data_IF_829135651540
#
_entry.id   IF_829135651540
#
_cell.length_a   1.000
_cell.length_b   1.000
_cell.length_c   1.000
_cell.angle_alpha   90.00
_cell.angle_beta   90.00
_cell.angle_gamma   90.00
#
_symmetry.space_group_name_H-M   'P 1'
#
loop_
_entity.id
_entity.type
_entity.pdbx_description
1 polymer ?
#
# COMPACT_ATOMS: atom_id res chain seq x y z
N UNK A 1 4.79 -14.29 37.10
CA UNK A 1 6.19 -14.75 36.42
C UNK A 1 6.41 -13.75 35.24
N UNK A 2 7.51 -13.22 35.39
CA UNK A 2 8.05 -12.59 34.32
C UNK A 2 7.94 -12.80 32.53
N UNK A 3 6.98 -13.33 31.90
CA UNK A 3 7.41 -13.55 30.55
C UNK A 3 8.59 -12.83 30.19
N UNK A 4 9.46 -14.08 29.80
CA UNK A 4 10.60 -13.61 29.55
C UNK A 4 10.54 -14.21 27.83
N UNK A 5 9.92 -12.38 27.23
CA UNK A 5 9.83 -12.55 25.64
C UNK A 5 11.16 -12.89 24.73
N UNK A 6 11.15 -13.77 23.86
CA UNK A 6 11.98 -14.14 23.11
C UNK A 6 12.44 -12.62 22.29
N UNK A 7 13.71 -12.49 21.74
CA UNK A 7 13.85 -11.72 20.38
C UNK A 7 12.59 -12.02 19.28
N UNK A 8 12.33 -13.21 18.65
CA UNK A 8 11.58 -13.35 17.63
C UNK A 8 10.21 -12.65 18.04
N UNK A 9 9.70 -12.48 19.55
CA UNK A 9 8.39 -12.57 19.79
C UNK A 9 8.11 -10.59 19.59
N UNK A 10 9.22 -9.89 20.17
CA UNK A 10 9.67 -8.58 20.17
C UNK A 10 9.62 -8.06 19.02
N UNK A 11 10.41 -9.06 17.88
CA UNK A 11 10.71 -8.52 16.37
C UNK A 11 9.61 -8.62 15.51
N UNK A 12 8.43 -10.11 15.94
CA UNK A 12 7.23 -9.96 14.86
C UNK A 12 6.12 -8.84 15.51
N UNK A 13 6.15 -8.82 16.68
CA UNK A 13 4.61 -7.69 17.12
C UNK A 13 5.32 -5.93 16.84
N UNK A 14 6.64 -5.94 16.96
CA UNK A 14 7.57 -4.11 16.57
C UNK A 14 7.03 -4.61 14.74
N UNK A 15 7.43 -5.15 14.24
CA UNK A 15 7.62 -4.95 12.70
C UNK A 15 5.73 -4.91 11.65
N UNK A 16 4.97 -5.54 12.56
CA UNK A 16 3.03 -5.39 12.64
C UNK A 16 3.10 -4.03 12.91
N UNK A 17 3.43 -3.45 14.04
CA UNK A 17 3.24 -2.04 14.54
C UNK A 17 3.95 -1.30 14.30
N UNK A 18 4.66 -1.46 13.52
CA UNK A 18 5.55 -0.23 12.41
C UNK A 18 5.11 -0.45 11.06
N UNK A 19 4.79 -2.00 10.68
CA UNK A 19 4.44 -1.96 9.02
C UNK A 19 2.78 -1.42 9.23
N UNK A 20 2.25 -1.40 9.26
CA UNK A 20 0.42 -1.72 9.44
C UNK A 20 0.22 0.09 8.65
N UNK A 21 0.56 1.18 9.83
CA UNK A 21 0.44 2.65 9.46
C UNK A 21 0.95 2.67 8.03
N UNK A 22 2.12 2.69 7.97
CA UNK A 22 3.07 2.71 6.57
C UNK A 22 2.16 2.24 5.68
N UNK A 23 1.93 0.98 5.59
CA UNK A 23 0.46 0.56 4.33
C UNK A 23 -0.54 1.00 4.25
N UNK A 24 -0.74 2.25 5.30
CA UNK A 24 -2.51 2.84 4.93
C UNK A 24 -2.82 3.35 3.47
N UNK A 25 -1.53 3.49 2.93
CA UNK A 25 -1.83 4.03 1.13
C UNK A 25 -2.19 3.08 0.34
N UNK A 26 -2.18 1.58 0.76
CA UNK A 26 -2.49 1.11 0.29
C UNK A 26 -4.30 1.05 0.06
N UNK A 27 -5.02 1.71 1.20
CA UNK A 27 -6.65 1.76 0.99
C UNK A 27 -6.91 2.80 0.31
N UNK A 28 -5.92 3.23 -0.59
CA UNK A 28 -6.50 4.06 -1.67
C UNK A 28 -6.87 3.17 -3.15
N UNK A 29 -6.32 1.83 -3.10
CA UNK A 29 -6.86 0.82 -3.90
C UNK A 29 -7.86 0.16 -3.68
N UNK A 30 -8.29 -0.57 -4.55
CA UNK A 30 -9.00 -1.93 -4.29
C UNK A 30 -8.07 -3.17 -3.65
N UNK A 31 -8.39 -3.14 -2.38
CA UNK A 31 -7.73 -4.10 -1.75
C UNK A 31 -8.26 -5.87 -1.39
N UNK A 32 -7.26 -7.05 -1.72
CA UNK A 32 -7.83 -7.90 -0.99
C UNK A 32 -6.93 -8.46 -0.30
N UNK A 33 -7.00 -8.60 0.96
CA UNK A 33 -5.94 -8.76 2.22
C UNK A 33 -6.63 -10.26 2.93
N UNK A 34 -5.61 -11.28 3.36
CA UNK A 34 -6.32 -12.53 4.10
C UNK A 34 -5.17 -13.44 4.53
N UNK A 35 -5.18 -13.92 5.84
CA UNK A 35 -4.36 -14.85 6.24
C UNK A 35 -4.50 -16.26 5.58
N UNK A 36 -4.65 -16.64 3.82
CA UNK A 36 -4.80 -17.55 3.52
C UNK A 36 -3.40 -17.76 2.71
N UNK A 37 -2.88 -18.49 3.04
CA UNK A 37 -0.90 -18.64 3.01
C UNK A 37 -1.24 -19.26 1.10
N UNK A 38 -0.46 -18.55 -0.09
CA UNK A 38 -0.22 -18.28 -1.16
C UNK A 38 1.11 -18.95 -1.18
N UNK A 39 1.41 -19.57 -2.69
CA UNK A 39 3.05 -19.41 -3.39
C UNK A 39 3.32 -18.26 -3.98
N UNK A 40 4.53 -18.36 -4.90
CA UNK A 40 4.72 -17.49 -6.09
C UNK A 40 4.27 -18.41 -7.14
N UNK A 41 3.23 -17.50 -7.85
CA UNK A 41 2.24 -18.24 -9.36
C UNK A 41 1.05 -18.42 -8.77
N UNK A 42 0.48 -18.30 -7.84
CA UNK A 42 -0.66 -18.48 -7.15
C UNK A 42 -1.43 -16.88 -7.59
N UNK A 43 -3.10 -16.79 -7.44
CA UNK A 43 -3.52 -15.93 -8.46
C UNK A 43 -4.99 -15.45 -7.09
N UNK A 44 -5.02 -14.51 -7.06
CA UNK A 44 -6.37 -13.84 -6.19
C UNK A 44 -7.54 -13.55 -7.45
N UNK A 45 -8.41 -13.24 -6.87
CA UNK A 45 -9.42 -12.51 -7.52
C UNK A 45 -9.90 -10.94 -6.87
N UNK A 46 -9.74 -9.95 -7.20
CA UNK A 46 -9.69 -8.54 -6.54
C UNK A 46 -11.36 -8.31 -6.97
N UNK A 47 -12.16 -8.14 -5.88
CA UNK A 47 -13.25 -7.08 -6.77
C UNK A 47 -13.27 -5.98 -6.48
N UNK A 48 -13.37 -5.07 -8.20
CA UNK A 48 -13.93 -3.90 -7.98
C UNK A 48 -14.92 -3.23 -8.12
N UNK A 49 -14.87 -2.15 -7.36
CA UNK A 49 -15.96 -1.14 -6.91
C UNK A 49 -16.66 -0.34 -7.98
N UNK A 50 -17.42 -0.22 -9.10
CA UNK A 50 -17.53 0.61 -9.72
C UNK A 50 -18.92 0.87 -9.77
N UNK A 51 -19.19 2.59 -10.39
CA UNK A 51 -20.74 3.21 -9.94
C UNK A 51 -21.74 2.02 -11.05
N UNK A 52 -22.74 1.88 -10.59
CA UNK A 52 -24.04 1.38 -11.11
C UNK A 52 -24.39 2.43 -11.83
N UNK A 53 -25.55 2.09 -13.07
CA UNK A 53 -26.07 3.20 -14.31
C UNK A 53 -27.19 3.54 -13.20
N UNK A 54 -27.41 4.90 -13.69
CA UNK A 54 -28.80 5.48 -12.84
C UNK A 54 -29.72 4.97 -13.99
N UNK A 55 -30.74 4.25 -13.58
CA UNK A 55 -32.28 4.60 -14.77
C UNK A 55 -33.06 4.56 -14.45
N UNK A 56 -34.38 5.48 -15.66
CA UNK A 56 -34.91 6.45 -15.24
C UNK A 56 -36.29 5.01 -14.54
N UNK A 57 -37.09 5.55 -13.42
CA UNK A 57 -38.17 4.84 -13.11
C UNK A 57 -39.31 4.67 -14.31
N UNK A 58 -40.01 3.71 -14.30
CA UNK A 58 -41.24 3.46 -15.60
C UNK A 58 -42.70 3.07 -14.80
N UNK A 59 -43.07 4.54 -14.40
CA UNK A 59 -43.97 4.75 -13.78
C UNK A 59 -45.33 3.49 -14.06
N UNK A 60 -45.04 3.42 -15.30
CA UNK A 60 -46.24 2.72 -16.20
C UNK A 60 -46.45 0.95 -15.63
N UNK A 61 -45.31 0.67 -15.86
CA UNK A 61 -44.96 -0.72 -14.85
C UNK A 61 -44.82 -0.71 -14.10
N UNK A 62 -44.71 0.56 -12.52
CA UNK A 62 -44.11 0.34 -11.77
C UNK A 62 -42.95 -0.44 -11.65
N UNK A 63 -42.35 -0.49 -12.15
CA UNK A 63 -41.27 -1.30 -12.08
C UNK A 63 -39.81 -1.04 -11.70
N UNK A 64 -39.13 -1.12 -10.46
CA UNK A 64 -37.89 -1.38 -9.87
C UNK A 64 -36.91 -1.68 -9.82
N UNK A 65 -37.02 -2.79 -10.82
CA UNK A 65 -36.08 -3.42 -11.74
C UNK A 65 -34.79 -2.73 -12.19
N UNK A 66 -33.95 -3.13 -11.49
CA UNK A 66 -32.32 -2.05 -12.00
C UNK A 66 -31.73 -3.15 -12.93
N UNK A 67 -30.63 -2.58 -13.97
CA UNK A 67 -29.96 -2.82 -14.28
C UNK A 67 -29.12 -4.03 -13.65
N UNK A 68 -28.54 -5.22 -14.24
CA UNK A 68 -27.24 -6.04 -13.35
C UNK A 68 -26.06 -4.90 -13.32
N UNK A 69 -26.09 -4.93 -12.01
CA UNK A 69 -24.22 -4.37 -11.58
C UNK A 69 -23.48 -5.73 -12.11
N UNK A 70 -22.87 -4.51 -13.02
CA UNK A 70 -21.45 -5.72 -13.21
C UNK A 70 -20.52 -5.49 -12.23
N UNK A 71 -20.46 -6.54 -11.48
CA UNK A 71 -18.76 -6.58 -10.52
C UNK A 71 -18.07 -7.02 -10.94
N UNK A 72 -16.81 -5.88 -11.37
CA UNK A 72 -15.63 -6.38 -12.30
C UNK A 72 -14.70 -7.00 -11.21
N UNK A 73 -14.23 -7.89 -11.91
CA UNK A 73 -13.14 -8.63 -11.13
C UNK A 73 -11.54 -8.73 -11.66
N UNK A 74 -10.68 -8.26 -11.04
CA UNK A 74 -9.39 -8.38 -11.62
C UNK A 74 -8.55 -9.87 -10.99
N UNK A 75 -7.79 -10.19 -11.42
CA UNK A 75 -6.90 -11.34 -11.07
C UNK A 75 -5.74 -10.69 -11.06
N UNK A 76 -4.89 -10.40 -9.45
CA UNK A 76 -3.76 -10.76 -9.41
C UNK A 76 -2.83 -11.53 -8.90
N UNK A 77 -1.96 -11.98 -9.75
CA UNK A 77 -1.31 -13.22 -10.01
C UNK A 77 -0.03 -12.74 -8.96
N UNK A 78 0.60 -13.43 -7.67
CA UNK A 78 1.85 -13.00 -7.08
C UNK A 78 2.90 -13.47 -7.90
N UNK A 79 4.22 -12.68 -7.77
CA UNK A 79 5.02 -12.71 -8.58
C UNK A 79 5.87 -13.62 -6.70
N UNK A 80 7.25 -12.81 -7.01
CA UNK A 80 8.15 -13.39 -5.69
C UNK A 80 7.94 -12.30 -4.89
N UNK A 81 7.90 -13.58 -3.53
CA UNK A 81 7.72 -13.08 -2.14
C UNK A 81 8.98 -12.08 -1.91
N UNK A 82 8.25 -10.98 -0.93
CA UNK A 82 9.29 -10.09 -0.49
C UNK A 82 9.66 -10.36 0.93
N UNK A 83 11.09 -10.53 1.12
CA UNK A 83 11.42 -10.79 2.30
C UNK A 83 11.97 -9.55 3.05
N UNK A 84 12.16 -9.64 4.38
CA UNK A 84 13.15 -8.58 5.21
C UNK A 84 13.48 -9.00 6.04
N UNK A 85 14.85 -9.61 6.57
CA UNK A 85 15.31 -10.23 7.79
C UNK A 85 16.40 -9.52 8.06
N UNK A 86 17.38 -10.35 9.06
CA UNK A 86 18.43 -10.43 9.51
C UNK A 86 19.02 -11.61 10.24
N UNK A 87 20.02 -12.07 10.46
CA UNK A 87 20.90 -12.96 10.99
C UNK A 87 21.70 -12.63 12.37
N UNK A 88 21.50 -13.39 13.60
CA UNK A 88 21.83 -13.16 14.55
C UNK A 88 22.95 -14.21 14.83
N UNK A 89 23.85 -14.11 15.22
CA UNK A 89 25.29 -14.79 15.63
C UNK A 89 24.75 -15.27 17.00
N UNK A 90 25.28 -16.45 17.60
CA UNK A 90 25.63 -16.90 18.93
C UNK A 90 25.56 -15.85 20.26
N UNK A 91 26.81 -15.27 19.77
CA UNK A 91 27.32 -13.95 20.76
C UNK A 91 26.06 -13.18 20.62
N UNK A 92 25.90 -12.74 19.60
CA UNK A 92 24.43 -11.34 19.72
C UNK A 92 22.98 -11.98 20.36
N UNK A 93 22.81 -13.36 20.35
CA UNK A 93 22.07 -13.69 21.11
C UNK A 93 21.93 -13.95 22.35
N UNK A 94 23.12 -14.05 22.67
CA UNK A 94 23.40 -14.37 24.61
C UNK A 94 23.75 -12.85 25.09
N UNK A 95 23.48 -11.94 23.87
CA UNK A 95 23.99 -10.26 24.61
C UNK A 95 22.11 -9.86 24.34
N UNK A 96 21.33 -10.38 24.61
CA UNK A 96 20.03 -9.92 24.22
C UNK A 96 19.79 -8.56 24.73
N UNK A 97 19.38 -7.44 23.76
CA UNK A 97 19.16 -6.08 23.88
C UNK A 97 17.99 -6.15 23.44
N UNK A 98 16.51 -5.59 23.88
CA UNK A 98 15.53 -5.60 23.47
C UNK A 98 15.47 -4.10 22.91
N UNK A 99 15.89 -2.29 22.75
CA UNK A 99 15.95 -1.72 21.94
C UNK A 99 16.65 -1.88 20.92
N UNK A 100 17.40 -2.79 20.50
CA UNK A 100 18.04 -3.27 19.23
C UNK A 100 16.83 -3.91 18.31
N UNK A 101 16.30 -4.98 19.31
CA UNK A 101 15.68 -5.57 18.38
C UNK A 101 14.34 -4.43 17.86
N UNK A 102 13.81 -4.09 18.81
CA UNK A 102 12.81 -3.29 18.17
C UNK A 102 13.45 -2.09 17.27
N UNK A 103 14.36 -1.22 16.95
CA UNK A 103 14.66 -0.58 16.15
C UNK A 103 15.25 -1.02 15.10
N UNK A 104 15.85 -2.70 14.67
CA UNK A 104 15.91 -3.52 13.43
C UNK A 104 14.39 -3.97 13.15
N UNK A 105 13.09 -3.94 14.09
CA UNK A 105 12.13 -4.19 13.37
C UNK A 105 11.40 -2.93 12.79
N UNK A 106 11.61 -1.82 13.22
CA UNK A 106 10.89 -0.57 12.70
C UNK A 106 11.45 -0.15 11.20
N UNK A 107 13.75 -0.55 11.37
CA UNK A 107 14.02 -0.06 10.07
C UNK A 107 13.18 -1.35 9.30
N UNK A 108 13.44 -2.53 9.03
CA UNK A 108 13.08 -3.57 8.49
C UNK A 108 11.36 -3.37 7.62
N UNK A 109 10.38 -2.91 9.18
CA UNK A 109 9.07 -2.36 8.16
C UNK A 109 9.00 -1.10 7.78
N UNK A 110 9.87 -0.12 7.44
CA UNK A 110 9.87 0.94 6.55
C UNK A 110 10.32 0.19 5.20
N UNK A 111 11.51 -0.30 5.45
CA UNK A 111 12.28 -0.90 3.99
C UNK A 111 10.91 -2.08 3.15
N UNK A 112 10.39 -2.88 3.87
CA UNK A 112 9.60 -3.74 3.67
C UNK A 112 8.10 -2.51 2.97
N UNK A 113 7.66 -1.82 3.57
CA UNK A 113 6.19 -1.05 3.30
C UNK A 113 6.81 -0.08 1.66
N UNK A 114 8.01 0.33 1.93
CA UNK A 114 8.46 0.86 0.43
C UNK A 114 8.42 0.27 -0.55
N UNK A 115 9.18 -1.07 -0.56
CA UNK A 115 9.00 -1.86 -1.15
C UNK A 115 8.02 -2.47 -2.45
N UNK A 116 6.79 -2.49 -1.35
CA UNK A 116 5.34 -2.94 -1.36
C UNK A 116 4.37 -1.87 -2.18
N UNK A 117 4.67 -0.57 -1.33
CA UNK A 117 4.06 0.51 -2.24
C UNK A 117 4.53 1.27 -3.86
N UNK A 118 6.43 1.04 -3.65
CA UNK A 118 6.74 1.23 -5.33
C UNK A 118 6.35 0.28 -5.85
N UNK A 119 6.06 -1.17 -5.17
CA UNK A 119 5.55 -2.49 -6.31
C UNK A 119 4.02 -1.83 -6.79
N UNK A 120 3.57 -1.56 -5.91
CA UNK A 120 2.42 -1.11 -6.35
C UNK A 120 1.96 -0.23 -7.15
N UNK A 121 2.54 0.53 -7.02
CA UNK A 121 2.90 1.52 -7.98
C UNK A 121 3.45 1.89 -9.50
N UNK A 122 4.44 0.67 -9.56
CA UNK A 122 5.02 0.58 -10.87
C UNK A 122 4.41 0.44 -11.72
N UNK A 123 2.77 -0.15 -11.99
CA UNK A 123 2.27 -0.18 -13.01
C UNK A 123 1.27 0.76 -13.23
N UNK A 124 2.04 2.01 -12.81
CA UNK A 124 1.31 3.23 -13.05
C UNK A 124 1.94 3.92 -14.13
N UNK A 125 1.95 3.51 -15.25
CA UNK A 125 2.95 3.69 -16.81
C UNK A 125 1.57 4.18 -17.79
N UNK A 126 1.99 4.68 -18.54
CA UNK A 126 1.36 5.48 -19.84
C UNK A 126 0.64 3.97 -20.55
N UNK A 127 0.69 3.43 -20.51
CA UNK A 127 -0.06 1.79 -21.61
C UNK A 127 -0.83 1.67 -20.92
N UNK A 128 -0.84 1.48 -19.49
CA UNK A 128 -1.99 0.95 -18.93
C UNK A 128 -2.75 2.51 -18.47
N UNK A 129 -2.34 3.32 -18.11
CA UNK A 129 -3.15 4.58 -18.04
C UNK A 129 -3.02 5.85 -18.65
N UNK A 130 -3.64 6.16 -19.71
CA UNK A 130 -3.18 6.59 -20.89
C UNK A 130 -3.80 8.16 -20.12
N UNK A 131 -4.66 8.44 -19.28
CA UNK A 131 -4.84 10.12 -19.46
C UNK A 131 -3.37 10.23 -18.50
N UNK A 132 -3.15 11.87 -18.71
CA UNK A 132 -2.09 12.58 -17.79
C UNK A 132 -2.96 13.72 -17.68
N UNK A 133 -2.18 14.65 -16.87
CA UNK A 133 -2.27 16.35 -16.48
C UNK A 133 -0.42 16.48 -16.63
N UNK A 134 -0.28 17.47 -17.22
CA UNK A 134 1.29 17.98 -16.85
C UNK A 134 0.84 18.99 -15.70
N UNK A 135 2.47 19.12 -15.28
CA UNK A 135 2.34 20.37 -14.57
C UNK A 135 3.60 20.73 -14.82
N UNK A 136 3.94 22.23 -14.46
CA UNK A 136 5.37 22.99 -14.91
C UNK A 136 6.69 22.47 -14.03
N UNK A 137 6.60 21.71 -13.14
CA UNK A 137 7.61 21.91 -12.16
C UNK A 137 7.69 20.49 -11.69
N UNK A 138 8.72 19.84 -11.51
CA UNK A 138 8.80 18.34 -10.77
C UNK A 138 9.25 18.46 -9.60
N UNK A 139 9.43 19.61 -8.74
CA UNK A 139 10.29 20.25 -7.65
C UNK A 139 8.98 21.07 -6.79
N UNK A 140 7.82 21.63 -7.40
CA UNK A 140 7.25 22.58 -6.57
C UNK A 140 5.82 22.73 -7.58
N UNK A 141 4.81 22.40 -6.24
CA UNK A 141 3.06 22.76 -6.77
C UNK A 141 2.61 23.67 -6.73
N UNK A 142 1.81 23.97 -7.09
CA UNK A 142 1.02 25.56 -6.79
C UNK A 142 -0.69 25.12 -6.16
N UNK A 143 -1.15 25.75 -6.03
CA UNK A 143 -2.45 26.00 -5.62
C UNK A 143 -3.13 25.83 -6.76
N UNK A 144 -3.19 26.57 -7.66
CA UNK A 144 -3.92 26.79 -9.11
C UNK A 144 -3.51 25.36 -9.94
N UNK A 145 -2.11 25.09 -9.86
CA UNK A 145 -2.61 23.86 -10.55
C UNK A 145 -2.79 22.37 -9.65
N UNK A 146 -2.75 21.79 -8.17
CA UNK A 146 -3.85 20.94 -8.06
C UNK A 146 -4.97 21.44 -8.39
N UNK A 147 -5.50 22.55 -8.33
CA UNK A 147 -7.14 23.02 -9.02
C UNK A 147 -7.10 22.97 -10.30
N UNK A 148 -6.76 22.61 -11.11
CA UNK A 148 -6.19 22.39 -12.54
C UNK A 148 -6.38 20.50 -12.52
N UNK A 149 -5.44 20.24 -11.77
CA UNK A 149 -5.57 18.55 -11.32
C UNK A 149 -6.88 17.88 -10.95
N UNK A 150 -7.30 18.58 -10.14
CA UNK A 150 -8.52 17.79 -9.79
C UNK A 150 -9.47 18.38 -10.92
N UNK A 151 -10.02 19.40 -11.37
CA UNK A 151 -10.73 19.96 -12.61
C UNK A 151 -10.50 18.84 -13.48
N UNK A 152 -9.46 18.67 -14.48
CA UNK A 152 -8.94 17.53 -15.18
C UNK A 152 -9.64 16.06 -15.02
N UNK A 153 -9.31 15.88 -13.38
CA UNK A 153 -9.66 14.51 -12.90
C UNK A 153 -11.42 14.52 -13.14
N UNK A 154 -11.96 15.49 -12.40
CA UNK A 154 -13.28 15.27 -12.38
C UNK A 154 -14.10 15.76 -14.15
N UNK A 155 -13.39 16.62 -14.87
CA UNK A 155 -13.50 15.89 -16.51
C UNK A 155 -13.81 14.99 -17.37
N UNK A 156 -12.58 14.27 -16.83
CA UNK A 156 -12.95 12.63 -16.86
C UNK A 156 -13.60 11.63 -16.29
N UNK A 157 -14.17 12.21 -15.37
CA UNK A 157 -15.58 11.51 -14.96
C UNK A 157 -15.07 11.14 -13.07
N UNK A 158 -13.75 11.33 -13.52
CA UNK A 158 -13.50 11.01 -11.49
C UNK A 158 -13.98 11.56 -10.48
N UNK A 159 -14.69 11.00 -9.18
CA UNK A 159 -14.65 11.99 -8.51
C UNK A 159 -14.15 12.93 -7.60
N UNK A 160 -13.30 13.47 -7.43
CA UNK A 160 -12.22 14.06 -6.41
C UNK A 160 -12.46 13.82 -4.78
N UNK A 161 -13.97 13.69 -4.54
CA UNK A 161 -13.86 13.36 -3.36
C UNK A 161 -13.86 11.71 -2.79
N UNK A 162 -13.90 11.05 -4.22
CA UNK A 162 -13.43 9.08 -3.62
C UNK A 162 -12.30 9.06 -4.04
N UNK A 163 -10.97 10.08 -5.10
CA UNK A 163 -9.65 10.06 -5.30
C UNK A 163 -9.13 10.05 -4.46
N UNK A 164 -7.82 9.17 -4.06
CA UNK A 164 -6.60 9.33 -3.41
C UNK A 164 -5.58 9.78 -4.52
N UNK A 165 -5.05 11.11 -4.01
CA UNK A 165 -4.14 11.19 -4.68
C UNK A 165 -2.72 10.91 -4.05
N UNK A 166 -1.47 10.14 -4.93
CA UNK A 166 -0.43 9.72 -4.60
C UNK A 166 0.11 11.02 -5.16
N UNK A 167 1.76 11.61 -4.82
CA UNK A 167 3.16 12.03 -5.17
C UNK A 167 4.60 11.86 -4.40
N UNK A 168 5.08 12.17 -5.67
CA UNK A 168 6.40 11.95 -5.25
C UNK A 168 7.27 12.67 -3.52
N UNK A 169 8.12 11.89 -3.35
CA UNK A 169 8.32 12.78 -1.91
C UNK A 169 8.78 14.22 -1.84
N UNK A 170 8.98 14.71 -3.39
CA UNK A 170 9.39 16.62 -2.89
C UNK A 170 8.15 17.32 -3.35
N UNK A 171 7.47 16.58 -3.94
CA UNK A 171 6.18 17.21 -4.24
C UNK A 171 5.20 17.21 -3.62
N UNK A 172 5.03 16.14 -2.66
CA UNK A 172 4.51 15.64 -1.35
C UNK A 172 5.01 16.84 0.02
N UNK A 173 6.61 17.11 0.18
CA UNK A 173 7.08 17.78 1.31
C UNK A 173 6.46 18.88 0.93
N UNK A 174 6.57 19.72 -0.69
CA UNK A 174 5.89 21.30 -1.51
C UNK A 174 4.57 20.96 -1.02
N UNK A 175 3.72 20.10 -0.50
CA UNK A 175 2.38 19.86 -0.59
C UNK A 175 2.15 20.39 1.01
N UNK A 176 2.93 19.88 1.66
CA UNK A 176 2.75 20.14 3.59
C UNK A 176 3.13 21.27 3.48
N UNK A 177 4.29 22.02 3.09
CA UNK A 177 4.89 23.47 3.43
C UNK A 177 3.66 24.64 2.90
N UNK A 178 2.68 24.26 2.03
CA UNK A 178 1.81 25.07 1.33
C UNK A 178 0.77 25.21 2.31
N UNK A 179 -0.09 24.18 2.49
CA UNK A 179 -0.55 24.25 3.70
C UNK A 179 -0.55 23.99 5.11
N UNK A 180 0.66 24.25 5.28
CA UNK A 180 1.43 24.53 6.48
C UNK A 180 0.62 23.66 7.75
N UNK A 181 0.85 22.25 7.41
CA UNK A 181 0.32 21.01 8.06
C UNK A 181 1.10 20.86 9.25
N UNK A 182 2.64 21.68 9.28
CA UNK A 182 3.60 21.52 11.00
C UNK A 182 2.53 22.00 11.95
N UNK A 183 1.95 22.02 11.92
CA UNK A 183 1.09 22.64 13.13
C UNK A 183 1.53 21.63 14.33
N UNK A 184 1.99 22.64 15.55
CA UNK A 184 2.44 21.71 16.88
C UNK A 184 0.75 21.20 17.46
N UNK A 185 1.36 19.78 17.43
CA UNK A 185 0.00 18.86 18.71
C UNK A 185 -0.70 17.86 17.75
N UNK A 186 -0.66 17.91 16.27
CA UNK A 186 -1.10 16.85 15.59
C UNK A 186 -0.74 15.86 15.70
N UNK A 187 -1.14 14.47 15.49
CA UNK A 187 -0.42 13.15 14.87
C UNK A 187 -0.19 13.32 13.89
N UNK A 188 0.73 12.52 13.03
CA UNK A 188 1.11 12.30 11.51
C UNK A 188 -0.30 12.11 10.75
N UNK A 189 -1.35 11.14 11.39
CA UNK A 189 -2.26 11.15 10.77
C UNK A 189 -3.50 11.63 10.49
N UNK A 190 -3.41 12.78 11.84
CA UNK A 190 -4.74 13.77 11.78
C UNK A 190 -4.49 14.82 10.58
N UNK A 191 -2.42 14.94 10.99
CA UNK A 191 -2.08 16.11 9.75
C UNK A 191 -2.35 15.45 8.42
N UNK A 192 -2.17 14.28 7.96
CA UNK A 192 -2.41 13.76 6.59
C UNK A 192 -4.02 13.91 6.35
N UNK A 193 -5.06 13.78 7.17
CA UNK A 193 -6.68 13.65 6.69
C UNK A 193 -6.47 15.22 6.93
N UNK A 194 -6.42 16.30 7.53
CA UNK A 194 -6.38 17.70 7.43
C UNK A 194 -5.76 18.54 5.99
N UNK A 195 -4.83 17.85 5.49
CA UNK A 195 -4.39 17.79 4.17
C UNK A 195 -5.17 17.46 3.05
N UNK A 196 -5.38 16.01 3.00
CA UNK A 196 -6.56 15.64 2.50
C UNK A 196 -7.67 16.34 2.32
N UNK A 197 -8.54 16.72 3.64
CA UNK A 197 -9.82 17.62 3.46
C UNK A 197 -9.38 18.88 2.24
N UNK A 198 -8.45 19.93 2.88
CA UNK A 198 -7.73 20.90 2.21
C UNK A 198 -8.10 20.70 0.95
N UNK A 199 -6.88 20.05 0.55
CA UNK A 199 -6.67 19.19 -0.95
C UNK A 199 -8.48 19.09 -1.83
N UNK A 200 -9.28 18.50 -0.81
CA UNK A 200 -10.78 18.42 -1.32
C UNK A 200 -10.46 16.59 -1.67
N UNK A 201 -9.62 15.81 -1.57
CA UNK A 201 -9.86 14.31 -1.60
C UNK A 201 -10.35 14.06 -0.80
N UNK A 202 -9.90 12.06 -0.97
CA UNK A 202 -10.57 11.23 0.06
C UNK A 202 -9.04 11.05 0.97
N UNK A 203 -8.05 10.93 0.39
CA UNK A 203 -6.56 10.78 0.96
C UNK A 203 -5.67 11.11 0.04
N UNK A 204 -4.24 11.77 0.65
CA UNK A 204 -2.98 12.27 0.31
C UNK A 204 -1.84 11.49 0.62
N UNK A 205 -0.86 11.25 0.08
CA UNK A 205 0.24 10.12 0.08
C UNK A 205 1.76 10.39 -0.13
N UNK A 206 2.67 10.15 0.01
CA UNK A 206 3.93 10.28 -0.56
C UNK A 206 3.99 8.89 -1.02
N UNK A 207 4.95 8.64 -2.21
CA UNK A 207 5.12 7.55 -2.83
C UNK A 207 7.05 7.35 -2.75
N UNK A 208 7.42 6.45 -2.32
CA UNK A 208 8.99 6.64 -2.23
C UNK A 208 9.28 6.32 -3.60
N UNK A 209 9.34 6.17 -4.57
CA UNK A 209 9.43 5.74 -5.89
C UNK A 209 8.31 5.90 -7.25
N UNK A 210 7.93 6.45 -7.88
CA UNK A 210 6.91 6.33 -9.18
C UNK A 210 8.08 6.01 -10.03
N UNK A 211 7.80 5.58 -11.17
CA UNK A 211 8.28 5.12 -12.20
C UNK A 211 8.67 6.20 -13.34
N UNK A 212 9.70 6.36 -13.55
CA UNK A 212 10.33 7.68 -14.77
C UNK A 212 9.35 8.18 -15.30
N UNK A 213 9.27 9.81 -14.89
CA UNK A 213 8.60 10.76 -15.72
C UNK A 213 7.23 10.68 -14.63
N UNK A 214 6.92 10.18 -14.13
CA UNK A 214 5.70 10.38 -13.27
C UNK A 214 6.30 10.98 -11.72
N UNK A 215 5.25 12.11 -11.52
CA UNK A 215 5.46 12.92 -10.43
C UNK A 215 4.33 12.68 -9.16
N UNK A 216 3.34 12.14 -10.23
CA UNK A 216 2.25 11.72 -9.22
C UNK A 216 1.28 10.94 -9.35
N UNK A 217 -0.03 11.22 -9.36
CA UNK A 217 -1.04 10.54 -10.08
C UNK A 217 -2.36 11.06 -9.25
N UNK A 218 -3.46 11.01 -9.67
CA UNK A 218 -5.30 10.99 -8.72
C UNK A 218 -5.61 10.23 -9.05
N UNK A 219 -6.70 9.28 -8.57
CA UNK A 219 -7.02 7.93 -8.60
C UNK A 219 -8.36 7.19 -7.66
N UNK A 220 -9.37 6.85 -8.53
CA UNK A 220 -10.47 6.18 -7.61
C UNK A 220 -9.98 4.42 -7.26
N UNK A 221 -10.22 4.02 -6.19
CA UNK A 221 -9.80 3.21 -5.88
C UNK A 221 -10.26 1.56 -6.69
N UNK A 222 -10.81 1.71 -8.02
CA UNK A 222 -10.98 1.04 -8.88
C UNK A 222 -9.82 1.23 -10.06
N UNK A 223 -9.28 1.79 -9.55
CA UNK A 223 -7.89 1.76 -10.80
C UNK A 223 -6.91 1.01 -10.51
N UNK A 224 -6.30 0.50 -9.70
CA UNK A 224 -5.42 -0.72 -9.15
C UNK A 224 -6.10 -1.85 -8.05
N UNK A 225 -5.66 -2.81 -8.21
CA UNK A 225 -6.22 -4.16 -7.14
C UNK A 225 -4.74 -4.43 -6.86
N UNK A 226 -5.00 -4.17 -5.65
CA UNK A 226 -3.54 -5.09 -4.55
C UNK A 226 -4.51 -6.06 -3.90
N UNK A 227 -3.54 -7.27 -3.80
CA UNK A 227 -3.77 -8.85 -3.25
C UNK A 227 -2.48 -8.66 -2.15
N UNK A 228 -2.56 -9.34 -0.96
CA UNK A 228 -2.12 -9.83 -0.07
C UNK A 228 -2.18 -10.84 0.69
N UNK A 229 -1.09 -11.83 0.76
CA UNK A 229 -1.11 -13.09 1.75
C UNK A 229 0.21 -13.18 2.17
N UNK A 230 -0.28 -14.15 2.83
CA UNK A 230 0.85 -14.58 3.48
C UNK A 230 1.68 -15.42 2.69
N UNK A 231 2.41 -15.66 3.08
CA UNK A 231 3.97 -16.68 2.03
C UNK A 231 3.66 -17.92 2.90
N UNK A 232 3.63 -19.12 2.25
CA UNK A 232 3.99 -20.39 2.69
C UNK A 232 5.09 -20.53 2.24
N UNK A 233 6.29 -21.39 3.57
CA UNK A 233 7.52 -21.63 3.25
C UNK A 233 7.16 -22.98 2.60
N UNK A 234 8.20 -23.84 2.07
CA UNK A 234 8.53 -25.07 1.92
C UNK A 234 8.53 -25.91 2.87
N UNK A 235 7.66 -26.85 3.11
CA UNK A 235 7.80 -28.05 3.68
C UNK A 235 8.91 -28.61 4.03
N UNK A 236 10.34 -29.13 3.22
CA UNK A 236 11.35 -29.52 3.14
C UNK A 236 12.70 -28.99 3.78
N UNK A 237 12.28 -28.13 4.56
CA UNK A 237 13.49 -27.38 5.52
C UNK A 237 13.17 -27.28 6.75
N UNK A 238 14.15 -27.65 7.38
CA UNK A 238 14.21 -27.05 9.02
C UNK A 238 13.53 -25.48 9.51
N UNK A 239 12.69 -25.38 9.75
CA UNK A 239 12.36 -23.98 10.52
C UNK A 239 12.20 -24.22 11.69
N UNK A 240 13.25 -23.43 12.92
CA UNK A 240 12.77 -23.58 14.20
C UNK A 240 11.18 -22.82 14.65
N UNK A 241 10.53 -22.11 13.29
CA UNK A 241 8.95 -21.52 14.07
C UNK A 241 8.97 -20.70 13.09
N UNK A 242 7.30 -21.14 12.45
CA UNK A 242 7.10 -20.77 11.27
C UNK A 242 5.41 -19.95 12.18
N UNK A 243 5.24 -18.81 12.25
CA UNK A 243 4.34 -17.63 12.18
C UNK A 243 3.49 -17.05 11.37
N UNK A 244 1.93 -17.21 10.95
CA UNK A 244 1.57 -16.25 10.30
C UNK A 244 0.75 -14.94 10.95
N UNK A 245 1.05 -14.28 10.41
CA UNK A 245 0.40 -13.16 11.40
C UNK A 245 -0.27 -12.28 10.57
N UNK A 246 -1.39 -11.58 11.22
CA UNK A 246 -2.48 -10.74 10.46
C UNK A 246 -3.03 -9.80 11.33
N UNK A 247 -2.88 -8.39 11.01
CA UNK A 247 -3.15 -7.82 11.66
C UNK A 247 -5.00 -7.49 11.45
N UNK A 248 -5.51 -7.22 12.58
CA UNK A 248 -7.10 -7.28 12.33
C UNK A 248 -7.61 -6.07 11.55
N UNK A 249 -7.20 -5.18 12.02
CA UNK A 249 -7.62 -3.84 11.49
C UNK A 249 -7.71 -3.43 9.68
N UNK A 250 -6.34 -3.50 9.15
CA UNK A 250 -5.89 -4.30 8.04
C UNK A 250 -6.31 -4.90 7.34
N UNK A 251 -5.95 -7.00 7.55
CA UNK A 251 -6.33 -7.50 7.21
C UNK A 251 -4.72 -8.25 6.79
N UNK A 252 -4.01 -7.46 6.35
CA UNK A 252 -2.58 -7.68 5.81
C UNK A 252 -1.84 -8.61 6.50
N UNK A 253 -1.32 -9.85 5.74
CA UNK A 253 -0.73 -11.09 6.34
C UNK A 253 0.77 -11.00 6.35
N UNK A 254 1.40 -11.61 6.92
CA UNK A 254 2.79 -12.00 7.23
C UNK A 254 3.01 -13.04 7.51
N UNK A 255 4.11 -14.34 6.89
CA UNK A 255 4.66 -14.98 7.52
C UNK A 255 6.45 -14.67 8.32
N UNK A 256 6.18 -15.30 9.56
CA UNK A 256 7.46 -15.39 10.18
C UNK A 256 8.11 -16.15 10.11
N UNK A 257 9.40 -16.59 9.67
CA UNK A 257 10.45 -17.84 9.69
C UNK A 257 11.24 -17.40 10.10
N UNK A 258 11.84 -18.46 11.49
CA UNK A 258 12.98 -18.39 12.19
C UNK A 258 13.55 -20.12 11.97
N UNK A 259 14.77 -19.78 11.25
CA UNK A 259 15.92 -21.18 11.46
C UNK A 259 17.33 -20.68 11.89
N UNK A 260 17.90 -21.79 12.65
CA UNK A 260 19.04 -21.86 12.79
C UNK A 260 20.34 -22.14 11.53
N UNK A 261 20.75 -21.75 11.04
CA UNK A 261 21.78 -22.15 10.11
C UNK A 261 22.68 -23.54 10.87
N UNK A 262 22.53 -24.44 9.96
CA UNK A 262 23.44 -25.53 11.04
C UNK A 262 24.88 -25.78 10.99
N UNK A 263 25.51 -24.92 9.76
CA UNK A 263 26.91 -24.61 9.51
C UNK A 263 27.47 -23.63 10.17
N UNK A 264 27.08 -21.90 10.42
CA UNK A 264 27.31 -21.31 10.79
C UNK A 264 26.53 -21.29 12.54
N UNK A 265 25.70 -21.41 13.08
CA UNK A 265 25.25 -21.43 14.19
C UNK A 265 24.12 -20.78 14.45
N UNK A 266 24.51 -19.42 13.18
CA UNK A 266 23.49 -18.34 13.14
C UNK A 266 21.85 -18.47 13.10
N UNK A 267 20.85 -17.46 13.70
CA UNK A 267 19.86 -17.57 14.30
C UNK A 267 19.44 -16.52 12.83
N UNK A 268 18.00 -17.17 11.74
CA UNK A 268 18.13 -16.10 11.30
C UNK A 268 16.43 -15.67 10.77
N UNK A 269 15.96 -14.59 11.50
CA UNK A 269 14.93 -14.20 11.71
C UNK A 269 14.43 -13.32 10.42
N UNK A 270 13.17 -13.76 9.96
CA UNK A 270 12.72 -12.88 8.62
C UNK A 270 11.12 -12.25 8.84
N UNK A 271 10.85 -11.75 8.32
CA UNK A 271 8.87 -11.52 8.06
C UNK A 271 8.94 -11.12 6.29
N UNK A 272 8.22 -12.08 5.76
CA UNK A 272 8.06 -12.37 4.45
C UNK A 272 6.60 -12.24 4.05
N UNK A 273 6.36 -11.70 3.05
CA UNK A 273 4.93 -11.27 2.59
C UNK A 273 4.64 -11.60 1.21
N UNK A 274 3.57 -12.20 0.11
CA UNK A 274 3.73 -12.23 -0.99
C UNK A 274 2.59 -10.82 -1.36
N UNK A 275 2.65 -9.69 -2.26
CA UNK A 275 2.36 -8.20 -2.21
C UNK A 275 2.01 -8.49 -3.37
N UNK A 276 1.14 -8.27 -4.86
CA UNK A 276 1.36 -7.85 -5.58
C UNK A 276 0.23 -6.94 -6.38
N UNK A 277 0.23 -5.86 -7.66
CA UNK A 277 -0.70 -5.29 -7.81
C UNK A 277 -1.19 -5.82 -9.15
N UNK A 278 -2.03 -5.11 -9.83
CA UNK A 278 -2.54 -5.45 -11.22
C UNK A 278 -3.63 -4.20 -11.51
N UNK A 279 -3.57 -3.84 -12.89
CA UNK A 279 -4.66 -2.93 -13.57
C UNK A 279 -5.89 -3.30 -13.13
N UNK A 280 -7.14 -2.58 -13.13
CA UNK A 280 -8.37 -2.36 -13.02
C UNK A 280 -8.98 -1.79 -14.15
N UNK A 281 -9.45 -0.36 -13.41
CA UNK A 281 -10.05 0.50 -14.52
C UNK A 281 -9.12 1.71 -14.68
N UNK A 282 -8.93 1.23 -15.94
CA UNK A 282 -7.66 2.31 -17.06
C UNK A 282 -7.72 3.67 -16.77
N UNK A 283 -9.07 4.13 -17.11
CA UNK A 283 -10.22 5.37 -17.03
C UNK A 283 -10.03 5.79 -15.73
N UNK A 284 -9.99 5.04 -14.37
CA UNK A 284 -10.01 5.42 -13.08
C UNK A 284 -8.79 6.24 -12.26
N UNK A 285 -7.64 6.68 -13.42
CA UNK A 285 -6.70 7.00 -12.91
C UNK A 285 -5.98 8.43 -13.90
N UNK A 286 -5.67 9.42 -13.42
CA UNK A 286 -4.89 10.61 -14.13
C UNK A 286 -3.15 10.20 -13.46
N UNK A 287 -2.55 10.26 -14.84
CA UNK A 287 -1.44 10.64 -13.81
C UNK A 287 -0.67 12.09 -14.03
N UNK A 288 0.07 11.93 -12.96
CA UNK A 288 0.99 13.99 -13.22
C UNK A 288 2.07 13.44 -13.80
N UNK A 289 2.65 14.48 -14.64
CA UNK A 289 3.88 14.20 -15.59
C UNK A 289 4.02 15.74 -15.58
N UNK A 290 5.50 16.06 -15.46
CA UNK A 290 6.27 17.33 -15.86
C UNK A 290 6.11 17.51 -17.27
N UNK A 291 5.79 18.67 -18.13
CA UNK A 291 5.54 19.18 -19.06
C UNK A 291 7.26 19.06 -19.77
N UNK A 292 7.16 18.72 -20.94
CA UNK A 292 8.05 18.86 -21.56
C UNK A 292 9.28 19.91 -22.31
#
# INVERSE_FOLDING_TARGET
MATTFTGQEIYSKEVFKALTPQLAPLKAFSTDFSQEAKQPGESVSVQLVEADTVADFNATSNNFKRASSSNKKVTVTFGTAKIVGFNVTPYQRNNFNPGWWKQKAEVNADTLADTILTGACSIITAANFAKAKTIASDSTITLAELSAIKSYAAKQKLNPRRCALGLDLELFAELERIYNTAKSGLTHAQAMSELAAAVGVKQVFAVPQLPNGLLGFICEPSAIAVAGRNFRPCSDKPYESVQEIMDPESGIGMTLVDYVDGDTGNENISATGLFNAAVGVGDALVRITKAG
#
